data_IF_418125107340
#
_entry.id   IF_418125107340
#
_cell.length_a   1.000
_cell.length_b   1.000
_cell.length_c   1.000
_cell.angle_alpha   90.00
_cell.angle_beta   90.00
_cell.angle_gamma   90.00
#
_symmetry.space_group_name_H-M   'P 1'
#
loop_
_entity.id
_entity.type
_entity.pdbx_description
1 polymer ?
#
# COMPACT_ATOMS: atom_id res chain seq x y z
N UNK A 1 16.69 17.00 -9.19
CA UNK A 1 16.96 15.78 -8.98
C UNK A 1 15.39 15.11 -8.41
N UNK A 2 15.20 13.70 -8.94
CA UNK A 2 14.35 13.36 -7.74
C UNK A 2 14.51 12.35 -6.67
N UNK A 3 14.10 12.48 -5.13
CA UNK A 3 14.97 12.56 -4.20
C UNK A 3 13.12 11.80 -3.30
N UNK A 4 12.06 11.69 -3.56
CA UNK A 4 10.93 11.20 -3.30
C UNK A 4 9.91 10.70 -3.85
N UNK A 5 9.51 9.16 -3.57
CA UNK A 5 8.21 8.42 -4.95
C UNK A 5 7.22 7.78 -3.77
N UNK A 6 6.27 8.28 -3.74
CA UNK A 6 4.65 7.45 -3.13
C UNK A 6 4.07 6.94 -4.22
N UNK A 7 4.66 5.66 -4.08
CA UNK A 7 3.65 4.26 -5.28
C UNK A 7 2.21 4.36 -4.06
N UNK A 8 1.16 4.88 -4.52
CA UNK A 8 -0.09 4.88 -4.17
C UNK A 8 -1.28 4.50 -5.00
N UNK A 9 -1.10 4.70 -6.36
CA UNK A 9 -1.64 3.64 -7.67
C UNK A 9 -2.11 2.13 -7.28
N UNK A 10 -3.37 2.09 -7.56
CA UNK A 10 -3.97 0.81 -7.16
C UNK A 10 -5.18 0.66 -7.53
N UNK A 11 -5.69 -0.59 -7.20
CA UNK A 11 -7.39 -1.01 -7.48
C UNK A 11 -7.71 -1.87 -6.54
N UNK A 12 -8.93 -1.99 -6.38
CA UNK A 12 -9.48 -3.74 -5.28
C UNK A 12 -10.08 -4.16 -6.41
N UNK A 13 -10.26 -5.26 -5.73
CA UNK A 13 -10.83 -6.27 -6.86
C UNK A 13 -12.23 -7.23 -5.88
N UNK A 14 -13.19 -7.60 -5.81
CA UNK A 14 -13.81 -8.64 -4.67
C UNK A 14 -14.50 -9.77 -6.16
N UNK A 15 -13.92 -10.51 -5.57
CA UNK A 15 -14.80 -11.82 -6.45
C UNK A 15 -14.11 -13.61 -5.70
N UNK A 16 -15.07 -14.17 -5.85
CA UNK A 16 -15.20 -15.53 -4.78
C UNK A 16 -13.74 -16.06 -5.91
N UNK A 17 -13.21 -17.58 -5.46
CA UNK A 17 -12.28 -18.19 -5.65
C UNK A 17 -13.15 -18.62 -6.67
N UNK A 18 -14.22 -19.25 -6.45
CA UNK A 18 -15.02 -20.51 -6.92
C UNK A 18 -16.30 -19.54 -6.98
N UNK A 19 -17.71 -19.35 -7.45
CA UNK A 19 -19.00 -18.46 -7.48
C UNK A 19 -19.68 -19.41 -6.87
N UNK A 20 -21.09 -19.09 -6.45
CA UNK A 20 -22.14 -19.88 -6.31
C UNK A 20 -22.68 -20.81 -7.42
N UNK A 21 -22.39 -20.29 -8.57
CA UNK A 21 -22.36 -21.39 -9.76
C UNK A 21 -21.50 -22.21 -10.07
N UNK A 22 -20.53 -22.29 -9.56
CA UNK A 22 -19.40 -22.91 -9.63
C UNK A 22 -18.20 -22.46 -10.46
N UNK A 23 -18.97 -21.44 -10.96
CA UNK A 23 -17.77 -20.96 -12.18
C UNK A 23 -16.52 -20.14 -11.36
N UNK A 24 -15.30 -20.43 -11.88
CA UNK A 24 -13.76 -20.65 -11.09
C UNK A 24 -13.70 -18.55 -11.15
N UNK A 25 -13.02 -17.71 -10.85
CA UNK A 25 -12.60 -16.59 -10.60
C UNK A 25 -11.97 -16.29 -12.38
N UNK A 26 -12.29 -15.14 -12.79
CA UNK A 26 -11.73 -14.93 -14.05
C UNK A 26 -10.00 -14.65 -14.02
N UNK A 27 -8.92 -15.86 -14.39
CA UNK A 27 -7.61 -15.14 -13.97
C UNK A 27 -7.32 -13.92 -15.17
N UNK A 28 -7.97 -13.78 -16.21
CA UNK A 28 -7.97 -12.10 -16.56
C UNK A 28 -7.64 -11.26 -15.59
N UNK A 29 -8.96 -10.80 -14.96
CA UNK A 29 -8.94 -10.06 -13.80
C UNK A 29 -8.27 -10.38 -12.54
N UNK A 30 -7.84 -11.80 -12.39
CA UNK A 30 -6.61 -11.78 -11.28
C UNK A 30 -5.22 -11.27 -11.95
N UNK A 31 -5.28 -11.54 -13.18
CA UNK A 31 -3.68 -10.67 -13.62
C UNK A 31 -3.61 -9.18 -13.84
N UNK A 32 -4.90 -8.98 -14.15
CA UNK A 32 -4.71 -7.21 -14.21
C UNK A 32 -4.46 -6.68 -13.13
N UNK A 33 -5.45 -7.37 -11.95
CA UNK A 33 -5.14 -6.67 -10.56
C UNK A 33 -3.77 -7.03 -10.17
N UNK A 34 -3.06 -8.16 -10.39
CA UNK A 34 -1.43 -8.14 -10.21
C UNK A 34 -0.96 -7.55 -10.51
N UNK A 35 -0.99 -7.23 -11.96
CA UNK A 35 -0.42 -6.27 -13.72
C UNK A 35 -0.14 -4.56 -12.43
N UNK A 36 -1.30 -4.13 -12.50
CA UNK A 36 -1.62 -3.02 -11.75
C UNK A 36 -0.55 -2.20 -10.70
N UNK A 37 -1.03 -2.96 -9.39
CA UNK A 37 -0.80 -2.95 -7.98
C UNK A 37 0.24 -3.55 -8.10
N UNK A 38 1.28 -4.56 -8.05
CA UNK A 38 2.57 -5.09 -7.33
C UNK A 38 3.64 -4.91 -8.98
N UNK A 39 3.54 -5.32 -9.93
CA UNK A 39 3.86 -4.87 -11.52
C UNK A 39 4.30 -3.15 -11.15
N UNK A 40 3.44 -2.70 -11.66
CA UNK A 40 3.18 -1.50 -11.77
C UNK A 40 3.76 -0.63 -10.53
N UNK A 41 3.68 -0.98 -9.27
CA UNK A 41 4.91 -0.70 -8.22
C UNK A 41 5.92 -0.66 -8.69
N UNK A 42 6.28 -1.76 -9.08
CA UNK A 42 7.81 -2.35 -9.27
C UNK A 42 8.03 -1.36 -9.75
N UNK A 43 7.48 -1.20 -11.10
CA UNK A 43 8.09 -0.67 -12.32
C UNK A 43 8.69 1.14 -12.06
N UNK A 44 7.63 1.42 -11.06
CA UNK A 44 7.88 2.52 -10.65
C UNK A 44 9.03 2.75 -9.89
N UNK A 45 9.03 1.94 -8.93
CA UNK A 45 9.97 1.73 -8.08
C UNK A 45 11.97 1.97 -8.94
N UNK A 46 11.42 1.02 -9.41
CA UNK A 46 12.85 0.50 -10.39
C UNK A 46 13.61 2.01 -11.04
N UNK A 47 12.81 2.28 -11.69
CA UNK A 47 12.89 3.42 -12.49
C UNK A 47 12.94 4.65 -11.40
N UNK A 48 12.43 5.19 -10.70
CA UNK A 48 13.06 5.97 -9.87
C UNK A 48 14.15 5.47 -9.02
N UNK A 49 14.22 4.58 -8.43
CA UNK A 49 15.77 3.94 -7.97
C UNK A 49 16.94 4.28 -9.17
N UNK A 50 16.36 4.09 -10.41
CA UNK A 50 17.59 4.38 -11.49
C UNK A 50 17.88 5.68 -11.27
N UNK A 51 16.82 6.44 -11.64
CA UNK A 51 16.92 7.88 -11.49
C UNK A 51 17.55 8.62 -10.07
N UNK A 52 17.74 8.27 -9.15
CA UNK A 52 18.33 8.32 -7.87
C UNK A 52 19.29 8.10 -7.69
N UNK A 53 20.01 7.02 -8.60
CA UNK A 53 21.66 6.53 -8.45
C UNK A 53 22.35 7.65 -8.99
N UNK A 54 21.63 8.21 -9.88
CA UNK A 54 22.54 9.32 -11.10
C UNK A 54 22.49 10.55 -10.29
N UNK A 55 21.83 10.94 -8.96
CA UNK A 55 22.28 12.29 -8.35
C UNK A 55 23.42 12.05 -7.29
N UNK A 56 23.74 13.11 -6.69
CA UNK A 56 24.65 13.18 -5.57
C UNK A 56 23.94 12.91 -4.43
N UNK A 57 24.74 12.44 -3.75
CA UNK A 57 24.39 12.28 -1.95
C UNK A 57 23.65 13.63 -1.46
N UNK A 58 22.93 13.61 -0.55
CA UNK A 58 22.22 14.68 0.28
C UNK A 58 22.69 14.82 1.45
N UNK A 59 23.44 14.19 1.88
CA UNK A 59 24.44 14.18 3.37
C UNK A 59 25.26 13.21 3.05
N UNK A 60 26.27 13.47 4.34
CA UNK A 60 27.58 12.00 4.80
C UNK A 60 27.48 11.08 4.60
N UNK A 61 25.89 10.46 4.72
CA UNK A 61 26.08 9.03 4.54
C UNK A 61 25.23 8.14 3.34
N UNK A 62 25.82 9.25 2.40
CA UNK A 62 25.81 9.16 1.27
C UNK A 62 23.93 8.91 0.89
N UNK A 63 23.10 9.69 1.44
CA UNK A 63 21.75 8.85 0.62
C UNK A 63 20.90 9.65 -0.49
N UNK A 64 20.35 9.12 -1.24
CA UNK A 64 20.22 10.00 -2.58
C UNK A 64 18.41 10.06 -2.77
N UNK A 65 17.51 9.38 -1.75
CA UNK A 65 16.54 9.31 -1.68
C UNK A 65 15.26 7.97 -0.67
N UNK A 66 14.30 8.50 -0.72
CA UNK A 66 13.61 7.36 -0.17
C UNK A 66 12.28 7.05 -1.12
N UNK A 67 11.77 6.01 -1.01
CA UNK A 67 10.76 5.49 -1.55
C UNK A 67 9.64 4.87 -0.63
N UNK A 68 8.04 5.14 -0.64
CA UNK A 68 7.38 4.74 0.11
C UNK A 68 6.12 3.92 -0.90
N UNK A 69 5.78 2.65 -0.41
CA UNK A 69 4.75 2.10 -1.18
C UNK A 69 3.21 2.05 -0.66
N UNK A 70 2.29 1.83 -1.05
CA UNK A 70 1.26 1.64 -0.47
C UNK A 70 0.66 0.26 -0.73
N UNK A 71 0.56 -0.59 0.33
CA UNK A 71 0.04 -2.16 0.65
C UNK A 71 -1.31 -1.87 1.00
N UNK A 72 -1.84 -2.53 1.81
CA UNK A 72 -2.91 -2.31 2.24
C UNK A 72 -3.10 -3.64 3.56
N UNK A 73 -4.36 -3.33 4.62
CA UNK A 73 -4.22 -4.13 5.77
C UNK A 73 -4.87 -5.90 5.06
N UNK A 74 -5.20 -5.97 3.93
CA UNK A 74 -5.80 -6.73 3.16
C UNK A 74 -4.76 -7.88 2.58
N UNK A 75 -3.24 -6.76 3.00
CA UNK A 75 -2.40 -8.35 2.76
C UNK A 75 -2.04 -9.03 3.82
N UNK A 76 -2.17 -9.12 4.62
CA UNK A 76 -2.76 -9.37 5.97
C UNK A 76 -3.74 -10.16 6.61
N UNK A 77 -4.76 -9.27 6.00
CA UNK A 77 -6.16 -9.82 6.58
C UNK A 77 -7.06 -10.08 5.61
N UNK A 78 -6.68 -10.46 4.79
CA UNK A 78 -7.60 -10.91 3.31
C UNK A 78 -9.18 -11.13 3.80
N UNK A 79 -10.40 -10.64 2.95
CA UNK A 79 -11.80 -10.73 3.31
C UNK A 79 -12.11 -11.95 2.07
N UNK A 80 -13.13 -12.78 2.54
CA UNK A 80 -13.86 -13.14 1.37
C UNK A 80 -14.06 -12.39 0.17
N UNK A 81 -13.04 -13.17 -0.97
CA UNK A 81 -13.43 -12.18 -2.48
C UNK A 81 -12.20 -11.57 -2.98
N UNK A 82 -11.18 -11.25 -1.62
CA UNK A 82 -10.20 -11.05 -1.75
C UNK A 82 -8.86 -11.27 -2.77
N UNK A 83 -8.96 -12.52 -2.86
CA UNK A 83 -7.48 -12.89 -3.45
C UNK A 83 -6.76 -12.49 -3.82
N UNK A 84 -6.90 -12.01 -5.27
CA UNK A 84 -6.34 -11.09 -6.09
C UNK A 84 -5.57 -9.73 -5.64
N UNK A 85 -6.49 -9.29 -5.04
CA UNK A 85 -6.07 -8.18 -4.04
C UNK A 85 -4.95 -7.90 -3.09
N UNK A 86 -5.41 -9.39 -2.08
CA UNK A 86 -4.49 -9.89 -1.01
C UNK A 86 -3.39 -10.04 -1.56
N UNK A 87 -2.99 -11.21 -2.47
CA UNK A 87 -2.41 -11.32 -3.10
C UNK A 87 -1.04 -9.99 -3.75
N UNK A 88 -1.60 -9.36 -4.46
CA UNK A 88 -1.60 -7.89 -4.69
C UNK A 88 -0.12 -7.60 -3.80
N UNK A 89 -0.84 -7.02 -2.79
CA UNK A 89 -0.90 -6.29 -1.90
C UNK A 89 0.37 -6.96 -0.70
N UNK A 90 0.43 -8.04 -0.62
CA UNK A 90 0.83 -9.18 0.08
C UNK A 90 2.23 -8.91 -0.55
N UNK A 91 2.68 -8.98 -2.12
CA UNK A 91 3.26 -8.76 -2.90
C UNK A 91 4.20 -7.51 -2.70
N UNK A 92 3.58 -6.66 -2.53
CA UNK A 92 3.79 -5.13 -2.02
C UNK A 92 5.02 -5.37 -1.03
N UNK A 93 4.41 -6.11 0.47
CA UNK A 93 4.98 -6.14 1.51
C UNK A 93 6.00 -6.98 1.43
N UNK A 94 6.11 -7.88 0.87
CA UNK A 94 7.50 -9.01 0.38
C UNK A 94 8.72 -8.36 -0.45
N UNK A 95 8.21 -7.10 -1.70
CA UNK A 95 9.38 -6.67 -2.35
C UNK A 95 9.89 -5.58 -0.83
N UNK A 96 9.40 -5.52 -0.11
CA UNK A 96 10.15 -4.38 0.52
C UNK A 96 11.49 -4.32 1.28
N UNK A 97 11.76 -5.56 1.97
CA UNK A 97 12.82 -5.46 2.07
C UNK A 97 13.75 -5.84 1.66
N UNK A 98 13.82 -7.25 0.35
CA UNK A 98 14.97 -7.27 -0.26
C UNK A 98 15.21 -6.16 -1.56
N UNK A 99 13.85 -5.17 -1.74
CA UNK A 99 14.50 -4.30 -1.98
C UNK A 99 15.26 -3.08 -1.47
N UNK A 100 14.56 -2.95 -0.26
CA UNK A 100 15.46 -2.03 0.64
C UNK A 100 16.96 -2.24 0.60
N UNK A 101 17.23 -3.62 0.72
CA UNK A 101 18.46 -4.39 0.87
C UNK A 101 19.39 -4.16 -0.35
N UNK A 102 18.45 -4.64 -1.69
CA UNK A 102 19.55 -3.83 -2.52
C UNK A 102 19.78 -2.39 -2.65
N UNK A 103 18.53 -2.10 -2.65
CA UNK A 103 19.19 0.08 -2.98
C UNK A 103 19.67 0.47 -1.71
N UNK A 104 20.20 -0.11 -0.69
CA UNK A 104 21.42 0.13 0.63
C UNK A 104 22.47 0.97 -0.30
N UNK A 105 22.97 0.35 -1.51
CA UNK A 105 24.29 0.11 -2.13
C UNK A 105 24.26 2.07 -2.82
N UNK A 106 22.87 2.12 -3.21
CA UNK A 106 22.86 3.45 -3.69
C UNK A 106 22.35 4.24 -2.49
N UNK A 107 22.65 4.31 -1.50
CA UNK A 107 21.89 4.97 -0.47
C UNK A 107 19.91 5.68 -0.94
N UNK A 108 19.45 4.68 -0.81
CA UNK A 108 17.83 5.23 -1.24
C UNK A 108 17.28 4.05 -0.28
N UNK A 109 16.41 4.65 0.42
CA UNK A 109 15.57 3.66 1.56
C UNK A 109 14.16 3.46 0.47
N UNK A 110 13.88 2.67 1.30
CA UNK A 110 12.52 1.74 0.84
C UNK A 110 11.69 1.13 1.95
N UNK A 111 10.05 1.58 1.83
CA UNK A 111 9.15 1.10 3.01
C UNK A 111 7.77 1.25 2.77
N UNK A 112 7.17 0.38 3.35
CA UNK A 112 6.01 0.26 3.11
C UNK A 112 5.07 0.65 4.13
N UNK A 113 3.79 1.08 3.98
CA UNK A 113 2.30 1.47 4.15
C UNK A 113 1.41 0.66 3.95
N UNK A 114 0.68 -0.03 5.39
CA UNK A 114 0.11 -0.77 5.35
C UNK A 114 -1.62 -0.22 5.47
N UNK A 115 -2.35 0.93 4.90
CA UNK A 115 -3.35 1.69 5.38
C UNK A 115 -4.52 0.55 5.87
N UNK A 116 -5.29 0.88 6.72
CA UNK A 116 -6.52 0.25 6.58
C UNK A 116 -7.74 0.75 5.79
N UNK A 117 -9.21 1.39 6.40
CA UNK A 117 -9.80 1.89 6.20
C UNK A 117 -9.80 3.62 6.36
N UNK A 118 -9.59 3.73 4.74
CA UNK A 118 -9.02 5.24 4.69
C UNK A 118 -10.48 6.15 4.31
N UNK A 119 -10.93 7.58 4.29
CA UNK A 119 -11.74 7.57 3.64
C UNK A 119 -11.37 8.41 2.58
N UNK A 120 -11.75 7.77 1.30
CA UNK A 120 -11.44 8.55 -0.17
C UNK A 120 -12.60 8.22 -0.60
N UNK A 121 -12.07 9.01 -1.95
CA UNK A 121 -13.47 8.68 -2.94
C UNK A 121 -13.71 7.81 -3.55
N UNK A 122 -13.32 6.57 -3.74
CA UNK A 122 -13.82 4.75 -3.29
C UNK A 122 -14.98 4.89 -2.88
N UNK A 123 -15.11 5.31 -1.48
CA UNK A 123 -16.60 5.41 -1.43
C UNK A 123 -18.03 6.06 -1.55
N UNK A 124 -17.53 6.44 -2.61
CA UNK A 124 -18.62 7.77 -3.34
C UNK A 124 -18.89 8.81 -2.21
N UNK A 125 -20.14 9.70 -2.53
CA UNK A 125 -20.52 10.76 -1.94
C UNK A 125 -21.77 10.77 -1.52
N UNK A 126 -22.42 11.54 -0.32
CA UNK A 126 -24.11 11.49 -0.26
C UNK A 126 -24.36 10.95 0.93
N UNK A 127 -25.52 10.64 1.55
CA UNK A 127 -26.16 10.01 3.05
C UNK A 127 -25.82 8.51 3.05
N UNK A 128 -26.09 8.05 1.76
CA UNK A 128 -25.61 6.46 1.64
C UNK A 128 -24.24 6.30 2.09
N UNK A 129 -23.61 6.98 1.54
CA UNK A 129 -21.60 6.95 1.84
C UNK A 129 -21.24 7.01 3.26
N UNK A 130 -21.63 8.09 3.48
CA UNK A 130 -21.75 8.52 4.73
C UNK A 130 -22.20 7.52 6.05
N UNK A 131 -23.67 7.01 5.37
CA UNK A 131 -23.93 5.79 6.49
C UNK A 131 -22.97 4.50 6.09
N UNK A 132 -22.71 4.04 5.12
CA UNK A 132 -22.18 3.26 4.92
C UNK A 132 -19.97 3.26 5.83
N UNK A 133 -19.44 4.44 5.74
CA UNK A 133 -18.66 4.93 6.27
C UNK A 133 -18.56 4.89 7.74
N UNK A 134 -19.58 5.46 8.04
CA UNK A 134 -19.99 4.96 9.78
C UNK A 134 -20.38 3.97 10.02
N UNK A 135 -20.78 2.69 9.08
CA UNK A 135 -20.89 1.12 9.38
C UNK A 135 -19.41 0.78 9.43
N UNK A 136 -18.61 0.78 8.62
CA UNK A 136 -17.35 0.79 8.13
C UNK A 136 -16.23 1.03 9.47
N UNK A 137 -16.74 2.21 10.13
CA UNK A 137 -15.91 2.86 11.08
C UNK A 137 -16.23 2.00 12.59
N UNK A 138 -17.20 1.09 12.85
CA UNK A 138 -17.37 0.28 13.66
C UNK A 138 -16.26 -0.80 13.71
N UNK A 139 -15.76 -1.15 13.27
CA UNK A 139 -14.80 -2.32 12.97
C UNK A 139 -13.59 -1.69 13.15
N UNK A 140 -13.05 -0.58 13.39
CA UNK A 140 -11.71 0.15 13.68
C UNK A 140 -11.95 0.12 15.39
N UNK A 141 -10.57 -0.62 15.84
CA UNK A 141 -10.16 -0.65 17.48
C UNK A 141 -10.54 0.49 17.70
N UNK A 142 -9.69 2.00 17.48
CA UNK A 142 -9.77 3.18 18.23
C UNK A 142 -8.93 4.17 17.21
N UNK A 143 -9.55 4.96 17.00
CA UNK A 143 -11.36 5.57 16.95
C UNK A 143 -11.87 5.11 16.07
N UNK A 144 -13.30 5.16 16.72
CA UNK A 144 -14.30 4.60 15.52
C UNK A 144 -14.72 5.31 14.46
N UNK A 145 -13.92 5.32 13.79
CA UNK A 145 -14.19 5.94 12.24
C UNK A 145 -13.18 5.60 11.27
N UNK A 146 -13.24 5.59 9.79
CA UNK A 146 -12.61 5.71 8.61
C UNK A 146 -11.17 7.03 9.10
N UNK A 147 -10.01 6.70 9.08
CA UNK A 147 -8.75 7.15 8.61
C UNK A 147 -8.96 8.56 8.19
N UNK A 148 -8.39 9.24 8.20
CA UNK A 148 -8.29 10.59 6.72
C UNK A 148 -6.77 10.43 5.91
N UNK A 149 -7.08 11.12 5.13
CA UNK A 149 -5.78 11.34 4.28
C UNK A 149 -4.37 12.15 4.72
N UNK A 150 -5.36 12.47 5.54
CA UNK A 150 -3.83 13.52 6.09
C UNK A 150 -3.26 12.82 7.17
N UNK A 151 -3.95 11.79 7.97
CA UNK A 151 -3.38 11.10 8.86
C UNK A 151 -2.38 9.51 8.20
N UNK A 152 -2.78 9.34 6.91
CA UNK A 152 -2.06 8.48 5.91
C UNK A 152 -1.02 9.26 5.58
N UNK A 153 -1.03 10.41 5.13
CA UNK A 153 -0.01 11.77 4.47
C UNK A 153 1.25 11.69 5.57
N UNK A 154 0.83 11.79 6.80
CA UNK A 154 1.73 12.21 7.97
C UNK A 154 2.84 11.10 8.15
N UNK A 155 2.18 9.74 8.03
CA UNK A 155 3.19 8.68 8.09
C UNK A 155 3.77 8.39 6.91
N UNK A 156 3.48 9.32 5.63
CA UNK A 156 4.18 9.03 4.61
C UNK A 156 5.46 10.20 4.57
N UNK A 157 5.23 11.12 5.03
CA UNK A 157 5.97 12.37 5.10
C UNK A 157 7.14 11.94 6.20
N UNK A 158 6.93 10.91 7.56
CA UNK A 158 7.72 10.91 8.33
C UNK A 158 8.58 9.72 7.92
N UNK A 159 8.02 8.85 6.83
CA UNK A 159 8.97 7.72 6.25
C UNK A 159 9.76 8.47 5.15
N UNK A 160 9.62 9.75 4.54
CA UNK A 160 11.01 10.91 3.67
C UNK A 160 11.66 11.21 4.62
N UNK A 161 11.26 11.73 5.93
CA UNK A 161 12.35 12.81 6.80
C UNK A 161 13.41 11.86 7.64
N UNK A 162 12.84 10.60 8.21
CA UNK A 162 13.31 9.74 9.19
C UNK A 162 14.57 8.86 8.74
N UNK A 163 15.37 9.30 8.44
CA UNK A 163 16.16 8.60 7.84
C UNK A 163 17.10 7.23 8.36
N UNK A 164 16.69 6.91 9.18
CA UNK A 164 16.84 5.32 10.04
C UNK A 164 15.59 4.86 9.84
N UNK A 165 14.75 4.78 9.30
CA UNK A 165 13.48 3.71 8.51
C UNK A 165 13.43 3.76 7.18
N UNK A 166 13.59 1.99 7.09
CA UNK A 166 14.16 1.49 6.16
C UNK A 166 13.81 -0.09 6.17
N UNK A 167 13.40 -0.57 5.06
CA UNK A 167 12.46 -1.98 5.01
C UNK A 167 11.39 -2.26 5.09
N UNK A 168 10.76 -0.88 6.46
CA UNK A 168 9.52 -1.48 7.00
C UNK A 168 8.29 -1.52 6.74
N UNK A 169 7.67 -2.16 6.94
CA UNK A 169 5.70 -2.68 6.55
C UNK A 169 5.73 -1.92 7.56
N UNK A 170 4.53 -0.96 7.85
CA UNK A 170 4.02 0.21 8.68
C UNK A 170 2.35 0.35 8.60
N UNK A 171 1.59 -0.82 9.18
CA UNK A 171 0.01 -0.40 9.75
C UNK A 171 -0.01 0.86 10.19
N UNK A 172 -1.08 1.82 9.38
CA UNK A 172 -1.79 2.74 9.63
C UNK A 172 -3.54 2.71 9.53
N UNK A 173 -4.12 2.14 10.57
CA UNK A 173 -5.35 1.44 10.36
C UNK A 173 -6.50 1.25 11.81
N UNK A 174 -5.99 2.22 12.30
CA UNK A 174 -6.83 2.34 13.89
C UNK A 174 -6.64 0.75 14.68
N UNK A 175 -5.64 -0.30 14.64
CA UNK A 175 -5.76 -1.27 15.30
C UNK A 175 -6.72 -2.12 14.48
N UNK A 176 -7.53 -1.91 13.37
CA UNK A 176 -8.16 -3.44 12.83
C UNK A 176 -8.04 -4.26 12.48
N UNK A 177 -8.44 -4.98 12.75
CA UNK A 177 -8.21 -7.08 11.87
C UNK A 177 -9.70 -7.06 11.34
N UNK A 178 -9.36 -6.99 9.81
CA UNK A 178 -10.65 -6.91 9.05
C UNK A 178 -11.56 -8.87 9.63
N UNK A 179 -12.62 -8.81 9.64
CA UNK A 179 -12.94 -10.19 9.77
C UNK A 179 -12.96 -10.49 8.35
N UNK A 180 -13.82 -12.08 8.00
CA UNK A 180 -13.80 -12.85 7.11
C UNK A 180 -14.81 -12.35 6.27
N UNK A 181 -15.77 -11.31 6.84
CA UNK A 181 -16.60 -10.82 5.76
C UNK A 181 -16.82 -9.36 6.52
#
# INVERSE_FOLDING_TARGET
>A
PLRTVLNAAGLGSAARTVGRDGTPFDLKTFSFVIKVNLIGTFNVLRLAASAMSQSEPVDDDGQRGSIVNLASVAAFDGQIGQAAYSASKGGVVGLTLPVARDLAAIGVRVNTIAPGLIDTPIYGEGEGSEKFKAHLGQSVLFPKRLGSGEELASMVIELFQNDYMNGETIRVDGGIRMPPK
#
